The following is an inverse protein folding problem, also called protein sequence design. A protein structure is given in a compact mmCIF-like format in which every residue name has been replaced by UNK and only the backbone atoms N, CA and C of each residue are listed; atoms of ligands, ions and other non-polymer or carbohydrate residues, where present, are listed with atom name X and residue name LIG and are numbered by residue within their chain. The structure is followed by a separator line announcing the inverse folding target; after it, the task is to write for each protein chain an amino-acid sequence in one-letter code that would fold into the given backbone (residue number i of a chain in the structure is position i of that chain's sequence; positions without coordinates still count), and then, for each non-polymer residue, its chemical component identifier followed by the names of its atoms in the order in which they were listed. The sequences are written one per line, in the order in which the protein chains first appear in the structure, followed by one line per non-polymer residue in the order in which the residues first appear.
data_IF_614733389891
#
_entry.id   IF_614733389891
#
_cell.length_a   1.000
_cell.length_b   1.000
_cell.length_c   1.000
_cell.angle_alpha   90.00
_cell.angle_beta   90.00
_cell.angle_gamma   90.00
#
_symmetry.space_group_name_H-M   'P 1'
#
loop_
_entity.id
_entity.type
_entity.pdbx_description
1 polymer ?
#
# COMPACT_ATOMS: atom_id res chain seq x y z
N UNK A 1 45.87 9.57 6.47
CA UNK A 1 45.32 11.28 6.78
C UNK A 1 45.87 11.73 5.67
N UNK A 2 45.11 12.44 5.40
CA UNK A 2 45.07 13.92 3.75
C UNK A 2 46.01 14.85 5.05
N UNK A 3 46.94 15.04 4.14
CA UNK A 3 47.74 16.21 4.53
C UNK A 3 48.29 16.89 3.25
N UNK A 4 48.67 18.53 3.49
CA UNK A 4 48.99 19.56 3.01
C UNK A 4 50.69 20.01 3.39
N UNK A 5 51.50 20.75 2.87
CA UNK A 5 52.68 20.99 3.10
C UNK A 5 51.86 22.69 3.78
N UNK A 6 52.45 23.38 4.84
CA UNK A 6 51.64 24.77 5.46
C UNK A 6 52.71 25.43 4.46
N UNK A 7 51.99 26.66 4.01
CA UNK A 7 53.22 27.86 3.30
C UNK A 7 54.12 28.42 4.20
N UNK A 8 55.45 27.63 3.74
CA UNK A 8 56.65 28.50 4.60
C UNK A 8 56.96 27.29 5.79
N UNK A 9 56.47 26.19 6.31
CA UNK A 9 56.81 25.14 6.84
C UNK A 9 57.34 23.91 6.58
N UNK A 10 57.75 23.54 6.80
CA UNK A 10 58.66 22.26 6.47
C UNK A 10 57.80 20.97 7.28
N UNK A 11 56.78 21.26 7.43
CA UNK A 11 55.47 20.36 7.93
C UNK A 11 54.54 19.91 7.23
N UNK A 12 53.83 19.12 7.11
CA UNK A 12 53.15 18.42 6.45
C UNK A 12 51.81 18.44 7.73
N UNK A 13 50.82 19.85 7.46
CA UNK A 13 49.55 19.69 8.18
C UNK A 13 48.04 18.60 7.27
N UNK A 14 47.56 18.26 8.39
CA UNK A 14 46.17 17.53 8.40
C UNK A 14 45.41 18.19 7.71
N UNK A 15 44.66 18.10 6.53
CA UNK A 15 43.87 19.29 5.77
C UNK A 15 42.61 19.55 7.20
N UNK A 16 41.48 20.57 7.28
CA UNK A 16 40.58 20.28 8.20
C UNK A 16 39.59 20.00 7.33
N UNK A 17 38.61 19.58 8.28
CA UNK A 17 37.61 18.87 7.93
C UNK A 17 36.77 19.34 6.47
N UNK A 18 36.30 18.90 5.81
CA UNK A 18 35.81 18.79 4.54
C UNK A 18 36.44 18.90 3.70
N UNK A 19 37.81 18.99 3.38
CA UNK A 19 38.69 18.90 2.62
C UNK A 19 39.95 17.81 2.66
N UNK A 20 40.13 17.27 1.07
CA UNK A 20 41.08 16.67 0.86
C UNK A 20 42.41 16.55 0.49
N UNK A 21 43.36 16.03 0.74
CA UNK A 21 44.71 16.60 -0.04
C UNK A 21 44.50 16.13 -2.08
N UNK A 22 45.08 17.48 -2.91
CA UNK A 22 45.02 17.14 -3.99
C UNK A 22 45.62 16.02 -4.52
N UNK A 23 46.08 15.65 -6.00
CA UNK A 23 46.33 14.25 -5.95
C UNK A 23 47.91 14.74 -6.13
N UNK A 24 48.36 15.95 -6.31
CA UNK A 24 49.55 16.24 -6.10
C UNK A 24 50.06 16.63 -4.48
N UNK A 25 49.16 16.71 -4.02
CA UNK A 25 49.50 16.86 -2.17
C UNK A 25 49.76 18.10 -1.51
N UNK A 26 49.89 19.18 -3.04
CA UNK A 26 50.29 20.40 -2.40
C UNK A 26 49.03 21.45 -2.00
N UNK A 27 47.87 21.12 -1.60
CA UNK A 27 46.46 22.01 -1.82
C UNK A 27 45.32 21.23 -0.83
N UNK A 28 44.77 21.60 0.41
CA UNK A 28 43.61 20.79 0.43
C UNK A 28 42.27 21.34 -0.45
N UNK A 29 41.48 20.53 -1.21
CA UNK A 29 40.39 21.33 -1.70
C UNK A 29 39.43 20.24 -1.74
N UNK A 30 38.39 21.09 -1.74
CA UNK A 30 36.87 20.57 -1.48
C UNK A 30 36.41 19.66 -1.89
N UNK A 31 35.77 18.33 -1.22
CA UNK A 31 35.10 17.02 -2.36
C UNK A 31 34.38 17.68 -3.41
N UNK A 32 34.19 17.17 -4.36
CA UNK A 32 33.50 17.40 -5.63
C UNK A 32 32.55 17.00 -5.04
N UNK A 33 30.84 17.52 -5.16
CA UNK A 33 29.39 17.15 -5.14
C UNK A 33 28.84 15.93 -4.77
N UNK A 34 28.52 15.91 -3.96
CA UNK A 34 27.90 14.18 -3.53
C UNK A 34 29.05 13.32 -2.69
N UNK A 35 29.90 13.73 -2.69
CA UNK A 35 30.84 13.01 -1.47
C UNK A 35 31.30 13.75 -0.68
N UNK A 36 31.65 13.72 0.90
CA UNK A 36 31.82 13.40 1.76
C UNK A 36 33.40 13.09 2.25
N UNK A 37 33.93 13.75 3.41
CA UNK A 37 35.33 13.10 4.16
C UNK A 37 35.00 12.80 5.72
N UNK A 38 34.84 11.88 5.96
CA UNK A 38 34.95 11.78 7.10
C UNK A 38 36.52 12.01 8.07
N UNK A 39 36.49 11.96 9.02
CA UNK A 39 37.65 12.83 9.99
C UNK A 39 38.64 11.82 9.48
N UNK A 40 39.79 12.47 9.21
CA UNK A 40 41.07 11.85 8.98
C UNK A 40 41.48 10.89 7.76
N UNK A 41 40.12 10.51 6.71
CA UNK A 41 40.11 10.32 5.88
C UNK A 41 41.07 10.59 4.57
N UNK A 42 41.81 10.05 3.68
CA UNK A 42 42.44 10.30 2.36
C UNK A 42 41.88 10.50 1.25
N UNK A 43 40.73 10.16 0.94
CA UNK A 43 40.05 9.88 -0.03
C UNK A 43 38.39 10.77 0.03
N UNK A 44 37.61 11.42 -0.85
CA UNK A 44 36.37 11.44 -0.67
C UNK A 44 35.62 10.42 -0.83
N UNK A 45 34.36 10.08 -0.49
CA UNK A 45 33.52 8.97 0.13
C UNK A 45 32.32 9.13 -0.06
N UNK A 46 31.36 8.12 -0.62
CA UNK A 46 30.17 8.15 -0.85
C UNK A 46 29.65 7.98 0.46
N UNK A 47 28.53 8.85 1.12
CA UNK A 47 27.62 7.96 1.93
C UNK A 47 27.16 6.74 1.63
N UNK A 48 27.78 5.91 3.33
CA UNK A 48 27.31 4.46 2.48
C UNK A 48 25.70 3.78 2.45
N UNK A 49 24.96 4.87 2.79
CA UNK A 49 23.17 4.23 2.43
C UNK A 49 22.99 5.62 1.19
N UNK A 50 22.39 4.91 0.61
CA UNK A 50 21.33 5.72 -0.52
C UNK A 50 20.56 6.82 0.11
N UNK A 51 20.29 6.82 1.44
CA UNK A 51 19.23 7.86 2.06
C UNK A 51 20.24 9.39 2.58
N UNK A 52 21.65 9.16 2.10
CA UNK A 52 22.38 10.27 3.27
C UNK A 52 23.10 10.48 2.28
N UNK A 53 22.81 12.25 2.25
CA UNK A 53 23.45 13.12 1.57
C UNK A 53 24.54 14.28 2.52
N UNK A 54 25.99 14.44 2.03
CA UNK A 54 26.85 14.99 2.26
C UNK A 54 26.08 16.58 3.18
N UNK A 55 26.12 16.65 4.63
CA UNK A 55 25.61 18.19 4.81
C UNK A 55 26.07 19.31 3.78
N UNK A 56 24.97 20.31 3.68
CA UNK A 56 25.55 21.40 2.94
C UNK A 56 26.32 22.33 2.98
N UNK A 57 26.56 22.54 4.49
CA UNK A 57 27.81 23.11 4.91
C UNK A 57 29.14 23.20 5.00
N UNK A 58 29.22 21.74 6.21
CA UNK A 58 30.27 21.24 6.50
C UNK A 58 30.81 19.90 5.43
N UNK A 59 29.86 19.64 4.85
CA UNK A 59 30.54 18.35 4.11
C UNK A 59 30.92 17.11 4.74
N UNK A 60 31.05 17.40 6.56
CA UNK A 60 31.35 16.04 7.13
C UNK A 60 30.51 15.47 7.63
N UNK A 61 29.43 15.26 7.45
CA UNK A 61 28.52 14.45 8.35
C UNK A 61 27.91 14.14 7.07
N UNK A 62 27.52 12.41 6.99
CA UNK A 62 26.22 12.32 6.15
C UNK A 62 24.69 12.89 6.99
N UNK A 63 23.90 13.25 6.32
CA UNK A 63 22.70 13.79 7.09
C UNK A 63 21.44 12.73 6.45
N UNK A 64 20.77 12.34 6.57
CA UNK A 64 19.07 11.71 6.41
C UNK A 64 18.23 13.27 5.64
N UNK A 65 18.22 12.88 4.47
CA UNK A 65 17.53 13.79 3.84
C UNK A 65 16.00 13.40 3.92
N UNK A 66 15.52 14.32 4.65
CA UNK A 66 14.15 14.23 5.51
C UNK A 66 13.02 14.24 4.10
N UNK A 67 13.56 14.80 3.64
CA UNK A 67 12.54 15.48 2.68
C UNK A 67 12.06 14.26 1.53
N UNK A 68 13.33 13.44 1.22
CA UNK A 68 13.45 11.81 0.86
C UNK A 68 11.76 11.12 1.88
N UNK A 69 12.12 11.22 2.66
CA UNK A 69 11.49 10.09 3.58
C UNK A 69 9.87 10.60 3.46
N UNK A 70 9.87 12.37 4.07
CA UNK A 70 8.20 12.73 3.95
C UNK A 70 7.30 12.16 2.16
N UNK A 71 8.47 12.39 1.26
CA UNK A 71 8.28 11.91 0.07
C UNK A 71 7.24 10.43 0.25
N UNK A 72 8.38 9.92 0.57
CA UNK A 72 7.99 8.08 0.65
C UNK A 72 6.95 7.66 1.05
N UNK A 73 6.40 8.66 2.39
CA UNK A 73 5.22 8.55 3.53
C UNK A 73 4.29 8.92 2.66
N UNK A 74 4.10 9.79 1.78
CA UNK A 74 3.04 10.42 1.12
C UNK A 74 2.76 9.41 0.15
N UNK A 75 3.57 9.05 -0.96
CA UNK A 75 3.33 7.97 -1.64
C UNK A 75 3.24 6.49 -1.15
N UNK A 76 3.20 6.87 0.10
CA UNK A 76 3.13 5.28 1.02
C UNK A 76 1.60 5.72 1.18
N UNK A 77 1.18 7.00 1.87
CA UNK A 77 -0.35 6.87 2.38
C UNK A 77 -1.38 7.10 0.54
N UNK A 78 -0.48 7.79 -0.24
CA UNK A 78 -1.97 7.84 -1.42
C UNK A 78 -2.17 6.41 -2.01
N UNK A 79 -1.05 5.65 -2.14
CA UNK A 79 -1.01 4.11 -2.75
C UNK A 79 -2.45 3.56 -1.93
N UNK A 80 -2.17 3.30 -0.01
CA UNK A 80 -2.97 2.79 0.57
C UNK A 80 -4.04 3.25 0.29
N UNK A 81 -4.54 4.58 0.46
CA UNK A 81 -5.79 5.24 -0.04
C UNK A 81 -6.39 4.90 -1.46
N UNK A 82 -5.78 4.83 -2.02
CA UNK A 82 -6.03 4.61 -3.65
C UNK A 82 -6.41 3.12 -3.86
N UNK A 83 -5.83 2.24 -3.36
CA UNK A 83 -6.33 0.35 -3.04
C UNK A 83 -7.26 0.88 -2.39
N UNK A 84 -7.43 0.99 -1.23
CA UNK A 84 -8.77 1.17 -0.29
C UNK A 84 -9.74 1.48 -1.01
N UNK A 85 -9.98 2.98 -1.90
CA UNK A 85 -11.05 3.27 -2.32
C UNK A 85 -11.46 2.53 -3.82
N UNK A 86 -10.70 2.18 -4.35
CA UNK A 86 -10.55 0.88 -5.60
C UNK A 86 -11.45 -0.13 -4.98
N UNK A 87 -10.92 -0.54 -3.83
CA UNK A 87 -11.73 -2.21 -3.19
C UNK A 87 -12.53 -1.67 -2.75
N UNK A 88 -12.67 -0.15 -2.23
CA UNK A 88 -14.19 -0.10 -1.85
C UNK A 88 -15.08 0.47 -3.01
N UNK A 89 -14.76 0.97 -4.32
CA UNK A 89 -15.37 1.22 -5.20
C UNK A 89 -16.14 -0.19 -6.35
N UNK A 90 -15.07 -1.06 -6.08
CA UNK A 90 -15.46 -2.54 -6.86
C UNK A 90 -16.04 -3.32 -6.11
N UNK A 91 -16.57 -2.80 -4.63
CA UNK A 91 -17.11 -4.02 -3.52
C UNK A 91 -18.76 -4.33 -4.57
N UNK A 92 -18.52 -5.68 -4.64
CA UNK A 92 -19.78 -6.56 -5.59
C UNK A 92 -21.05 -6.20 -4.17
N UNK A 93 -22.20 -5.67 -4.84
CA UNK A 93 -23.63 -6.17 -4.77
C UNK A 93 -23.99 -6.89 -5.29
N UNK A 94 -24.86 -7.86 -4.17
CA UNK A 94 -25.67 -9.17 -4.48
C UNK A 94 -27.17 -8.71 -4.96
N UNK A 95 -27.31 -8.78 -6.16
CA UNK A 95 -28.69 -8.57 -6.05
C UNK A 95 -29.83 -9.47 -6.27
N UNK A 96 -30.24 -8.84 -4.92
CA UNK A 96 -31.84 -10.25 -4.17
C UNK A 96 -32.70 -10.01 -4.43
N UNK A 97 -33.13 -11.49 -5.50
CA UNK A 97 -34.26 -11.50 -6.59
C UNK A 97 -35.63 -11.65 -5.51
N UNK A 98 -35.49 -12.57 -4.28
CA UNK A 98 -36.53 -12.38 -3.49
C UNK A 98 -35.84 -12.77 -1.96
N UNK A 99 -36.77 -12.51 -1.30
CA UNK A 99 -36.71 -12.69 0.03
C UNK A 99 -37.95 -13.46 0.52
N UNK A 100 -38.48 -14.94 0.92
CA UNK A 100 -39.15 -15.67 1.58
C UNK A 100 -39.17 -16.88 2.22
N UNK A 101 -39.96 -16.29 3.08
CA UNK A 101 -40.32 -17.70 3.97
C UNK A 101 -40.53 -18.73 3.87
N UNK A 102 -39.92 -19.86 4.43
CA UNK A 102 -39.92 -21.32 4.14
C UNK A 102 -40.09 -22.00 5.46
N UNK A 103 -41.06 -22.01 5.39
CA UNK A 103 -41.59 -22.43 7.15
C UNK A 103 -41.10 -21.61 8.02
N UNK A 104 -40.02 -21.83 9.02
CA UNK A 104 -39.55 -21.11 10.16
C UNK A 104 -38.10 -20.44 9.44
N UNK A 105 -38.11 -20.61 8.24
CA UNK A 105 -36.82 -20.34 7.83
C UNK A 105 -36.78 -18.98 6.69
N UNK A 106 -36.09 -17.78 7.10
CA UNK A 106 -36.09 -16.79 5.95
C UNK A 106 -34.92 -16.94 5.06
N UNK A 107 -35.54 -16.94 3.86
CA UNK A 107 -34.79 -17.71 2.65
C UNK A 107 -34.43 -16.36 1.98
N UNK A 108 -33.03 -15.90 1.33
CA UNK A 108 -32.87 -15.07 0.37
C UNK A 108 -32.84 -15.74 -0.60
N UNK A 109 -33.10 -15.72 -1.88
CA UNK A 109 -32.82 -16.40 -3.07
C UNK A 109 -32.05 -15.07 -4.35
N UNK A 110 -30.70 -15.10 -4.58
CA UNK A 110 -29.75 -14.41 -5.12
C UNK A 110 -29.92 -14.70 -6.80
N UNK A 111 -29.90 -13.06 -7.77
CA UNK A 111 -29.94 -13.87 -9.36
C UNK A 111 -28.45 -13.91 -9.49
N UNK A 112 -27.82 -14.08 -9.15
CA UNK A 112 -25.99 -14.55 -9.52
C UNK A 112 -25.19 -15.61 -8.17
N UNK A 113 -24.35 -16.28 -8.15
CA UNK A 113 -24.37 -17.54 -7.42
C UNK A 113 -23.55 -16.41 -6.29
N UNK A 114 -23.73 -16.69 -5.15
CA UNK A 114 -23.40 -15.34 -4.46
C UNK A 114 -21.97 -16.16 -3.53
N UNK A 115 -21.30 -17.12 -4.24
CA UNK A 115 -19.90 -17.96 -3.76
C UNK A 115 -19.12 -17.29 -2.17
N UNK A 116 -20.37 -17.15 -1.41
CA UNK A 116 -19.71 -17.30 -0.04
C UNK A 116 -19.64 -18.27 0.48
N UNK A 117 -18.15 -18.56 -0.38
CA UNK A 117 -17.46 -20.07 0.30
C UNK A 117 -17.57 -20.62 2.08
N UNK A 118 -18.18 -21.79 1.83
CA UNK A 118 -18.21 -22.62 2.88
C UNK A 118 -16.66 -23.21 3.24
N UNK A 119 -15.67 -22.41 3.44
CA UNK A 119 -14.60 -22.95 3.06
C UNK A 119 -13.50 -23.73 4.37
N UNK A 120 -13.02 -24.34 3.52
CA UNK A 120 -11.96 -25.47 4.52
C UNK A 120 -12.02 -26.08 5.44
N UNK A 121 -12.75 -27.16 5.98
CA UNK A 121 -11.94 -27.74 7.67
C UNK A 121 -12.29 -27.13 8.86
N UNK A 122 -12.93 -25.71 8.80
CA UNK A 122 -13.30 -25.04 10.13
C UNK A 122 -14.49 -25.16 10.19
N UNK A 123 -15.23 -26.40 10.56
CA UNK A 123 -16.48 -25.89 10.87
C UNK A 123 -17.16 -24.67 11.40
N UNK A 124 -17.14 -23.76 11.67
CA UNK A 124 -17.36 -22.68 12.96
C UNK A 124 -17.45 -21.63 12.62
N UNK A 125 -17.15 -21.43 10.98
CA UNK A 125 -18.07 -19.85 10.71
C UNK A 125 -19.61 -20.30 9.88
N UNK A 126 -20.21 -20.61 10.35
CA UNK A 126 -21.97 -21.11 10.46
C UNK A 126 -22.70 -19.60 9.96
N UNK A 127 -22.43 -18.48 10.66
CA UNK A 127 -22.49 -17.23 9.51
C UNK A 127 -21.86 -16.33 9.75
N UNK A 128 -22.19 -15.52 8.41
CA UNK A 128 -21.72 -14.49 7.81
C UNK A 128 -22.08 -13.16 8.06
N UNK A 129 -22.21 -12.26 8.56
CA UNK A 129 -22.92 -10.59 8.63
C UNK A 129 -22.69 -10.10 7.61
N UNK A 130 -23.69 -9.87 7.49
CA UNK A 130 -24.05 -9.12 5.92
C UNK A 130 -24.87 -7.90 6.25
N UNK A 131 -25.26 -6.63 5.19
CA UNK A 131 -25.92 -6.04 5.34
C UNK A 131 -26.49 -5.75 4.28
N UNK A 132 -28.35 -6.07 4.28
CA UNK A 132 -29.50 -5.54 3.41
C UNK A 132 -30.19 -3.99 3.56
N UNK A 133 -29.92 -4.01 2.14
CA UNK A 133 -30.18 -2.49 1.17
C UNK A 133 -31.65 -2.57 0.71
N UNK A 134 -31.96 -1.58 0.56
CA UNK A 134 -33.31 -1.12 -0.82
C UNK A 134 -34.32 -2.31 -0.84
N UNK A 135 -34.21 -3.16 0.66
CA UNK A 135 -35.36 -4.25 0.35
C UNK A 135 -36.66 -3.70 -0.11
N UNK A 136 -37.10 -2.74 0.41
CA UNK A 136 -38.97 -2.37 0.97
C UNK A 136 -39.03 -2.53 2.07
N UNK A 137 -38.61 -3.23 3.03
CA UNK A 137 -39.12 -3.90 4.09
C UNK A 137 -38.46 -3.04 5.20
N UNK A 138 -39.37 -2.75 6.01
CA UNK A 138 -39.24 -1.74 7.24
C UNK A 138 -38.43 -2.26 8.20
N UNK A 139 -39.06 -4.02 8.52
CA UNK A 139 -38.42 -4.85 8.94
C UNK A 139 -36.72 -5.14 8.74
N UNK A 140 -36.42 -5.21 7.47
CA UNK A 140 -34.97 -5.47 7.13
C UNK A 140 -34.24 -4.32 6.91
N UNK A 141 -34.41 -3.21 6.05
CA UNK A 141 -33.77 -2.18 6.01
C UNK A 141 -33.64 -1.19 7.31
N UNK A 142 -33.98 -1.31 8.15
CA UNK A 142 -34.18 -0.68 9.70
C UNK A 142 -32.21 -0.68 10.07
N UNK A 143 -32.02 0.72 10.36
CA UNK A 143 -30.92 1.33 10.79
C UNK A 143 -29.72 0.45 11.52
N UNK A 144 -30.64 -0.50 12.63
CA UNK A 144 -29.82 -0.84 13.25
C UNK A 144 -29.74 -2.67 13.48
N UNK A 145 -30.44 -2.91 11.77
CA UNK A 145 -30.75 -4.44 11.63
C UNK A 145 -28.95 -5.11 11.12
N UNK A 146 -28.41 -5.21 12.28
CA UNK A 146 -27.17 -6.44 11.85
C UNK A 146 -27.60 -8.06 11.28
N UNK A 147 -27.89 -8.35 10.43
CA UNK A 147 -28.57 -9.75 9.78
C UNK A 147 -27.10 -10.83 10.20
N UNK A 148 -27.07 -11.79 9.86
CA UNK A 148 -26.04 -13.15 9.62
C UNK A 148 -26.67 -14.05 8.15
N UNK A 149 -25.88 -14.58 7.61
CA UNK A 149 -26.59 -15.15 6.36
C UNK A 149 -25.62 -17.03 6.70
N UNK A 150 -26.74 -17.69 6.59
CA UNK A 150 -26.29 -19.15 6.59
C UNK A 150 -26.21 -19.69 4.98
N UNK A 151 -25.04 -20.31 4.53
CA UNK A 151 -25.43 -20.71 2.90
C UNK A 151 -26.25 -21.85 2.69
N UNK A 152 -26.94 -21.95 1.67
CA UNK A 152 -27.71 -23.36 1.88
C UNK A 152 -27.41 -23.99 0.92
N UNK A 153 -27.44 -22.72 -0.47
CA UNK A 153 -26.64 -23.45 -1.92
C UNK A 153 -25.70 -22.53 -1.95
N UNK A 154 -25.96 -22.24 -4.08
CA UNK A 154 -24.95 -21.41 -4.93
C UNK A 154 -26.01 -19.82 -5.03
N UNK A 155 -27.17 -20.09 -4.28
CA UNK A 155 -28.26 -18.74 -5.06
C UNK A 155 -28.94 -18.43 -3.80
N UNK A 156 -29.06 -19.91 -2.77
CA UNK A 156 -29.64 -19.29 -1.33
C UNK A 156 -29.06 -19.30 -0.34
N UNK A 157 -29.00 -18.48 0.34
CA UNK A 157 -28.98 -17.75 1.79
C UNK A 157 -30.08 -18.18 2.74
N UNK A 158 -30.07 -18.84 3.83
CA UNK A 158 -30.98 -18.85 5.24
C UNK A 158 -30.51 -16.94 5.65
N UNK A 159 -31.46 -16.63 6.00
CA UNK A 159 -31.39 -15.06 6.36
C UNK A 159 -31.57 -15.53 8.25
N UNK A 160 -30.56 -14.60 9.16
CA UNK A 160 -30.78 -14.94 10.72
C UNK A 160 -30.34 -13.68 11.26
N UNK A 161 -31.11 -13.62 13.04
CA UNK A 161 -30.40 -12.41 13.18
C UNK A 161 -29.05 -12.08 13.80
N UNK A 162 -28.65 -11.33 14.22
CA UNK A 162 -27.38 -10.94 14.90
C UNK A 162 -26.80 -12.43 15.46
N UNK A 163 -27.61 -12.67 16.66
CA UNK A 163 -27.41 -13.82 17.17
C UNK A 163 -27.11 -15.11 16.53
N UNK A 164 -27.98 -15.19 15.13
CA UNK A 164 -27.86 -16.35 14.69
C UNK A 164 -28.31 -17.27 14.79
N UNK A 165 -30.02 -16.63 15.49
CA UNK A 165 -31.15 -17.32 16.01
C UNK A 165 -32.22 -17.15 14.26
N UNK A 166 -33.14 -17.99 13.96
CA UNK A 166 -34.08 -17.92 12.75
C UNK A 166 -34.70 -17.07 13.04
N UNK A 167 -35.44 -15.98 12.16
CA UNK A 167 -36.37 -15.03 12.44
C UNK A 167 -37.85 -15.46 12.04
N UNK A 168 -38.55 -15.56 13.03
CA UNK A 168 -39.69 -15.93 13.37
C UNK A 168 -40.91 -15.09 12.60
N UNK A 169 -40.69 -13.69 12.52
CA UNK A 169 -41.75 -12.53 12.13
C UNK A 169 -42.06 -12.83 10.52
N UNK A 170 -43.24 -12.64 10.16
CA UNK A 170 -43.62 -12.79 8.52
C UNK A 170 -43.55 -11.81 8.22
N UNK A 171 -42.49 -12.26 7.49
CA UNK A 171 -42.16 -10.98 6.31
C UNK A 171 -42.45 -11.37 4.68
N UNK A 172 -42.87 -9.94 4.37
CA UNK A 172 -43.75 -10.15 2.52
C UNK A 172 -42.13 -10.11 1.85
N UNK A 173 -42.42 -10.37 0.58
CA UNK A 173 -41.38 -10.89 -0.53
C UNK A 173 -40.85 -9.67 -1.23
N UNK A 174 -39.43 -9.52 -0.90
CA UNK A 174 -39.02 -8.70 -1.51
C UNK A 174 -37.85 -8.24 -2.05
N UNK A 175 -37.59 -7.68 -2.62
CA UNK A 175 -35.96 -7.56 -3.81
C UNK A 175 -35.02 -6.44 -2.94
N UNK A 176 -33.69 -6.68 -3.56
CA UNK A 176 -33.17 -5.46 -2.81
C UNK A 176 -31.69 -6.16 -3.33
N UNK A 177 -30.94 -5.25 -2.43
CA UNK A 177 -29.24 -5.73 -2.27
C UNK A 177 -28.51 -6.57 -1.24
N UNK A 178 -27.85 -7.59 -1.21
CA UNK A 178 -27.26 -7.97 0.02
C UNK A 178 -25.51 -7.27 -0.19
N UNK A 179 -25.04 -7.09 1.44
CA UNK A 179 -23.42 -6.38 1.05
C UNK A 179 -22.89 -7.01 1.94
N UNK A 180 -21.61 -7.68 2.08
CA UNK A 180 -20.69 -8.20 2.95
C UNK A 180 -19.71 -6.87 3.75
N UNK A 181 -19.91 -6.76 4.84
CA UNK A 181 -19.20 -5.72 5.45
C UNK A 181 -17.82 -6.32 5.39
N UNK A 182 -16.96 -4.66 5.00
CA UNK A 182 -15.42 -5.24 4.57
C UNK A 182 -14.77 -5.14 6.64
N UNK A 183 -13.86 -5.88 6.10
CA UNK A 183 -12.50 -6.19 4.91
C UNK A 183 -13.31 -8.00 4.64
N UNK A 184 -14.41 -8.18 5.40
CA UNK A 184 -14.73 -9.82 5.06
C UNK A 184 -15.12 -10.31 3.15
N UNK A 185 -15.87 -8.87 2.62
CA UNK A 185 -15.88 -9.13 1.61
C UNK A 185 -14.61 -10.07 0.48
N UNK A 186 -13.35 -9.16 0.64
CA UNK A 186 -12.20 -9.79 0.41
C UNK A 186 -12.31 -10.96 0.96
N UNK A 187 -12.26 -11.32 1.70
CA UNK A 187 -11.42 -12.48 2.39
C UNK A 187 -12.37 -13.95 2.02
N UNK A 188 -13.54 -13.57 1.71
CA UNK A 188 -14.28 -14.75 1.64
C UNK A 188 -14.88 -15.26 0.12
N UNK A 189 -14.56 -13.54 -0.92
CA UNK A 189 -15.01 -14.11 -2.07
C UNK A 189 -13.67 -14.76 -2.97
N UNK A 190 -14.06 -16.26 -3.11
CA UNK A 190 -13.38 -17.21 -3.42
C UNK A 190 -13.30 -17.02 -5.09
N UNK A 191 -12.99 -15.68 -6.13
CA UNK A 191 -13.01 -15.56 -7.13
C UNK A 191 -11.61 -16.19 -7.58
N UNK A 192 -11.80 -17.01 -8.64
CA UNK A 192 -10.57 -17.75 -9.84
C UNK A 192 -10.11 -16.14 -10.42
N UNK A 193 -10.59 -14.70 -10.39
CA UNK A 193 -10.45 -13.94 -10.91
C UNK A 193 -9.50 -12.82 -10.18
N UNK A 194 -8.86 -13.13 -9.13
CA UNK A 194 -7.53 -12.35 -8.54
C UNK A 194 -7.07 -11.65 -9.55
N UNK A 195 -6.79 -11.76 -11.06
CA UNK A 195 -5.96 -11.18 -12.17
C UNK A 195 -6.78 -9.81 -11.98
N UNK A 196 -8.01 -9.19 -12.27
CA UNK A 196 -8.14 -8.46 -12.52
C UNK A 196 -8.09 -7.23 -11.22
N UNK A 197 -8.36 -7.47 -10.11
CA UNK A 197 -7.75 -6.71 -9.14
C UNK A 197 -6.40 -6.49 -8.98
N UNK A 198 -5.37 -7.31 -9.09
CA UNK A 198 -4.02 -7.49 -8.96
C UNK A 198 -3.52 -6.44 -10.34
N UNK A 199 -3.94 -6.53 -11.38
CA UNK A 199 -4.23 -5.92 -12.55
C UNK A 199 -4.48 -4.60 -12.41
N UNK A 200 -5.45 -3.83 -11.74
CA UNK A 200 -5.88 -2.90 -11.66
C UNK A 200 -4.74 -1.65 -10.52
N UNK A 201 -4.12 -2.97 -9.22
CA UNK A 201 -3.30 -2.21 -8.36
C UNK A 201 -1.79 -2.00 -9.33
N UNK A 202 -1.77 -3.13 -10.02
CA UNK A 202 -0.26 -3.42 -10.46
C UNK A 202 0.14 -2.13 -11.52
N UNK A 203 -1.51 -1.92 -12.30
CA UNK A 203 -1.58 -0.75 -13.20
C UNK A 203 -1.85 1.02 -12.31
N UNK A 204 -2.14 0.85 -11.15
CA UNK A 204 -2.37 1.96 -10.03
C UNK A 204 -0.59 2.07 -9.76
N UNK A 205 0.07 0.80 -8.87
CA UNK A 205 1.61 1.36 -9.22
C UNK A 205 2.14 1.82 -9.97
N UNK A 206 1.96 1.38 -11.30
CA UNK A 206 2.96 1.96 -12.29
C UNK A 206 2.82 3.06 -12.61
N UNK A 207 1.23 3.94 -12.59
CA UNK A 207 1.13 5.23 -12.42
C UNK A 207 1.82 5.95 -11.54
N UNK A 208 1.17 5.68 -10.32
CA UNK A 208 2.54 6.50 -9.22
C UNK A 208 3.35 6.22 -9.37
N UNK A 209 4.39 5.33 -9.75
CA UNK A 209 5.73 5.53 -9.58
C UNK A 209 6.26 6.31 -10.85
N UNK A 210 5.07 6.59 -11.93
CA UNK A 210 5.98 7.71 -13.34
C UNK A 210 5.59 8.94 -12.48
N UNK A 211 4.11 9.43 -11.65
CA UNK A 211 4.06 10.46 -11.44
C UNK A 211 5.02 10.88 -10.38
N UNK A 212 5.41 9.77 -9.63
CA UNK A 212 6.67 10.07 -7.98
C UNK A 212 7.65 10.70 -8.96
N UNK A 213 8.10 10.02 -9.84
CA UNK A 213 9.78 9.94 -10.97
C UNK A 213 9.68 11.58 -11.34
N UNK A 214 8.27 11.50 -12.01
CA UNK A 214 8.01 12.73 -13.02
C UNK A 214 8.45 14.09 -11.69
N UNK A 215 7.19 14.04 -10.69
CA UNK A 215 7.72 14.67 -9.85
C UNK A 215 8.68 15.61 -8.90
N UNK A 216 9.70 14.22 -9.37
CA UNK A 216 10.79 14.41 -8.10
C UNK A 216 11.87 14.54 -9.08
N UNK A 217 11.75 15.10 -10.50
CA UNK A 217 12.49 15.20 -11.69
C UNK A 217 11.63 17.14 -11.76
N UNK A 218 10.95 17.27 -11.92
CA UNK A 218 10.50 18.53 -11.96
C UNK A 218 11.08 19.47 -10.67
N UNK A 219 11.05 18.93 -9.71
CA UNK A 219 11.78 19.82 -7.93
C UNK A 219 12.57 19.94 -8.46
N UNK A 220 13.51 19.57 -9.38
CA UNK A 220 15.22 19.58 -9.50
C UNK A 220 16.16 18.47 -8.27
N UNK A 221 15.44 17.99 -7.75
CA UNK A 221 15.65 17.20 -6.66
C UNK A 221 16.74 16.06 -6.87
N UNK A 222 16.70 16.00 -8.85
CA UNK A 222 17.73 15.31 -9.15
C UNK A 222 18.90 16.29 -9.86
N UNK A 223 19.61 16.93 -9.06
CA UNK A 223 20.87 17.84 -9.76
C UNK A 223 22.05 16.74 -10.39
N UNK A 224 21.94 15.30 -10.25
CA UNK A 224 22.98 14.62 -10.63
C UNK A 224 22.53 13.71 -11.95
N UNK A 225 23.83 12.97 -12.45
CA UNK A 225 22.95 11.76 -13.39
C UNK A 225 22.90 10.83 -12.25
N UNK A 226 21.66 10.31 -12.07
CA UNK A 226 21.33 9.63 -11.53
C UNK A 226 21.11 8.39 -12.60
N UNK A 227 21.24 7.37 -12.53
CA UNK A 227 22.06 6.47 -13.76
C UNK A 227 20.65 5.78 -13.40
N UNK A 228 19.68 5.73 -14.69
CA UNK A 228 18.39 4.82 -15.56
C UNK A 228 18.20 3.77 -14.30
N UNK A 229 19.15 2.96 -14.45
CA UNK A 229 19.68 1.86 -13.79
C UNK A 229 18.72 1.62 -12.56
N UNK A 230 19.45 2.47 -11.32
CA UNK A 230 18.98 2.87 -9.88
C UNK A 230 17.56 2.89 -9.33
N UNK A 231 16.68 3.47 -10.27
CA UNK A 231 15.71 3.75 -10.44
C UNK A 231 14.35 2.39 -11.15
N UNK A 232 15.13 2.11 -12.11
CA UNK A 232 14.56 0.58 -12.94
C UNK A 232 14.66 -0.44 -11.68
N UNK A 233 15.64 -0.51 -10.83
CA UNK A 233 15.55 -1.37 -9.60
C UNK A 233 14.71 -1.13 -9.08
N UNK A 234 14.84 0.08 -7.79
CA UNK A 234 13.37 0.63 -7.59
C UNK A 234 12.02 0.22 -7.77
N UNK A 235 11.87 0.12 -9.26
CA UNK A 235 10.71 -0.61 -10.14
C UNK A 235 10.64 -1.31 -9.93
N UNK A 236 11.10 -2.37 -10.32
CA UNK A 236 11.51 -3.84 -10.68
C UNK A 236 10.97 -4.71 -9.40
N UNK A 237 11.78 -3.89 -7.85
CA UNK A 237 11.52 -4.39 -6.38
C UNK A 237 10.33 -4.12 -6.21
N UNK A 238 9.50 -2.69 -6.80
CA UNK A 238 8.13 -2.60 -6.01
C UNK A 238 7.35 -3.79 -6.78
N UNK A 239 7.21 -3.90 -8.10
CA UNK A 239 6.62 -4.68 -8.89
C UNK A 239 6.70 -6.46 -8.55
N UNK A 240 8.01 -6.64 -7.94
CA UNK A 240 7.99 -8.50 -7.35
C UNK A 240 7.46 -8.37 -6.10
N UNK A 241 7.65 -6.89 -5.35
CA UNK A 241 6.39 -7.55 -4.44
C UNK A 241 5.46 -7.51 -4.30
N UNK A 242 4.61 -6.32 -5.60
CA UNK A 242 3.52 -6.69 -5.65
C UNK A 242 2.96 -8.34 -6.27
N UNK A 243 4.05 -8.84 -7.08
CA UNK A 243 3.71 -10.33 -7.16
C UNK A 243 3.33 -11.60 -6.33
N UNK A 244 3.81 -11.45 -5.54
CA UNK A 244 3.94 -12.03 -3.94
C UNK A 244 2.69 -12.18 -3.23
N UNK A 245 2.16 -11.23 -3.25
CA UNK A 245 0.62 -10.55 -2.62
C UNK A 245 -0.57 -11.52 -3.25
#
# INVERSE_FOLDING_TARGET
LGRSPDAGQGMCIVCPDGLVSSDDRTVCQSCPKGLYVPWGAQACQKCANMFLRPAPYDGDNCEIFSAYIVEALICWASWFWGVLILVMAVRRRIKIEDVSQNGDQLVITSSTPHRISLQFGVRRLAHQPVELRDTGSLLIDGVSNKFTVRPLDAVRLELLTEAGQPISDRVDSSMGHLTLPFPRDLLYSRHRVMGVPVIIVAAVLLVDAELIIGLSVAAGLFEGNVYESDLVALLISGLAAATVL
#
